data_IF_549716113261
#
_entry.id   IF_549716113261
#
_cell.length_a   1.000
_cell.length_b   1.000
_cell.length_c   1.000
_cell.angle_alpha   90.00
_cell.angle_beta   90.00
_cell.angle_gamma   90.00
#
_symmetry.space_group_name_H-M   'P 1'
#
loop_
_entity.id
_entity.type
_entity.pdbx_description
1 polymer ?
#
# COMPACT_ATOMS: atom_id res chain seq x y z
N UNK A 1 12.02 37.27 -79.30
CA UNK A 1 11.12 37.14 -78.48
C UNK A 1 11.82 35.81 -77.22
N UNK A 2 12.28 36.42 -76.11
CA UNK A 2 12.72 35.79 -75.06
C UNK A 2 12.11 35.34 -73.84
N UNK A 3 11.12 34.65 -73.81
CA UNK A 3 10.37 33.83 -72.42
C UNK A 3 11.54 33.48 -71.57
N UNK A 4 11.07 34.49 -70.52
CA UNK A 4 12.00 33.61 -68.92
C UNK A 4 10.95 33.30 -68.43
N UNK A 5 11.48 32.04 -68.04
CA UNK A 5 10.66 31.02 -66.45
C UNK A 5 11.56 31.23 -65.42
N UNK A 6 10.14 32.21 -64.49
CA UNK A 6 10.75 32.27 -63.24
C UNK A 6 10.61 30.78 -62.46
N UNK A 7 11.28 30.54 -61.72
CA UNK A 7 11.43 29.45 -60.74
C UNK A 7 11.13 30.19 -59.43
N UNK A 8 10.19 29.63 -59.13
CA UNK A 8 9.56 29.76 -57.05
C UNK A 8 10.02 28.59 -56.94
N UNK A 9 11.42 28.85 -55.90
CA UNK A 9 11.73 27.71 -54.76
C UNK A 9 11.01 28.18 -53.42
N UNK A 10 9.60 27.30 -53.06
CA UNK A 10 9.17 27.22 -52.09
C UNK A 10 9.99 26.51 -51.29
N UNK A 11 10.73 27.63 -50.14
CA UNK A 11 11.30 27.33 -48.52
C UNK A 11 9.50 26.50 -47.42
N UNK A 12 10.02 24.76 -47.95
CA UNK A 12 9.30 24.46 -46.71
C UNK A 12 9.91 23.92 -45.23
N UNK A 13 9.20 25.08 -44.48
CA UNK A 13 9.27 25.61 -43.12
C UNK A 13 8.85 24.55 -42.70
N UNK A 14 9.92 23.33 -42.17
CA UNK A 14 9.68 22.42 -41.00
C UNK A 14 9.19 22.88 -39.30
N UNK A 15 7.88 22.83 -39.67
CA UNK A 15 7.77 23.02 -38.14
C UNK A 15 8.04 22.13 -36.98
N UNK A 16 9.20 22.03 -36.72
CA UNK A 16 9.57 21.38 -35.66
C UNK A 16 8.79 21.67 -34.38
N UNK A 17 7.76 20.81 -34.08
CA UNK A 17 6.69 20.67 -32.70
C UNK A 17 8.42 20.86 -31.74
N UNK A 18 8.51 21.53 -31.04
CA UNK A 18 9.22 21.17 -29.97
C UNK A 18 8.37 20.68 -28.59
N UNK A 19 8.56 19.68 -28.46
CA UNK A 19 7.45 19.03 -27.52
C UNK A 19 8.66 19.32 -25.95
N UNK A 20 7.99 20.27 -25.52
CA UNK A 20 8.81 20.56 -23.95
C UNK A 20 8.91 19.09 -23.19
N UNK A 21 10.26 19.09 -22.81
CA UNK A 21 10.56 18.20 -21.90
C UNK A 21 9.91 17.71 -21.02
N UNK A 22 9.10 16.87 -20.39
CA UNK A 22 8.03 16.97 -19.60
C UNK A 22 9.03 16.71 -18.53
N UNK A 23 9.09 17.29 -17.03
CA UNK A 23 9.73 17.81 -16.04
C UNK A 23 9.33 16.08 -15.50
N UNK A 24 9.76 15.45 -15.35
CA UNK A 24 9.98 13.98 -14.49
C UNK A 24 10.66 14.43 -13.30
N UNK A 25 10.26 14.29 -12.31
CA UNK A 25 11.39 13.74 -10.92
C UNK A 25 11.52 12.25 -10.69
N UNK A 26 12.82 11.58 -10.28
CA UNK A 26 12.78 10.50 -9.87
C UNK A 26 11.95 10.32 -8.84
N UNK A 27 10.68 9.17 -8.76
CA UNK A 27 10.53 8.67 -7.60
C UNK A 27 11.08 7.76 -6.73
N UNK A 28 12.03 7.12 -7.37
CA UNK A 28 13.00 6.21 -6.84
C UNK A 28 14.03 6.66 -7.03
N UNK A 29 15.17 6.69 -6.21
CA UNK A 29 16.64 7.26 -6.55
C UNK A 29 17.53 6.09 -7.03
N UNK A 30 17.10 4.80 -7.44
CA UNK A 30 18.02 3.97 -7.77
C UNK A 30 19.02 3.34 -6.85
N UNK A 31 19.49 3.69 -5.63
CA UNK A 31 20.13 3.68 -4.67
C UNK A 31 20.03 3.12 -3.30
N UNK A 32 18.77 3.72 -3.03
CA UNK A 32 18.36 2.73 -1.46
C UNK A 32 16.79 3.30 -1.37
N UNK A 33 15.85 3.00 -0.24
CA UNK A 33 14.48 3.30 -0.06
C UNK A 33 14.45 4.69 0.53
N UNK A 34 14.86 5.22 0.76
CA UNK A 34 15.15 6.94 0.74
C UNK A 34 13.36 7.12 0.29
N UNK A 35 12.44 7.78 1.24
CA UNK A 35 11.21 8.75 0.06
C UNK A 35 10.51 7.02 0.15
N UNK A 36 10.60 5.91 0.82
CA UNK A 36 9.63 5.00 0.68
C UNK A 36 9.96 4.15 1.95
N UNK A 37 8.73 3.61 2.57
CA UNK A 37 8.31 2.92 3.77
C UNK A 37 7.78 1.52 3.47
N UNK A 38 8.64 0.41 4.18
CA UNK A 38 7.98 -0.96 4.33
C UNK A 38 6.84 -1.55 4.96
N UNK A 39 5.73 -1.89 4.38
CA UNK A 39 4.74 -2.18 5.36
C UNK A 39 4.26 -3.88 5.39
N UNK A 40 4.48 -4.21 6.25
CA UNK A 40 4.30 -6.51 6.92
C UNK A 40 5.11 -6.93 5.78
N UNK A 41 6.48 -6.04 5.45
CA UNK A 41 7.55 -7.14 4.71
C UNK A 41 8.61 -7.01 5.21
N UNK A 42 9.47 -8.07 5.36
CA UNK A 42 10.62 -8.69 5.58
C UNK A 42 11.65 -7.63 5.51
N UNK A 43 12.74 -7.71 5.65
CA UNK A 43 13.78 -6.91 5.28
C UNK A 43 14.69 -6.96 4.39
N UNK A 44 14.52 -8.18 3.73
CA UNK A 44 14.73 -9.19 2.09
C UNK A 44 13.74 -8.81 1.18
N UNK A 45 12.18 -8.66 1.23
CA UNK A 45 11.27 -8.82 0.39
C UNK A 45 11.77 -8.08 -1.14
N UNK A 46 11.97 -6.68 -0.12
CA UNK A 46 12.36 -5.75 -0.85
C UNK A 46 13.81 -5.33 -1.01
N UNK A 47 14.63 -5.09 -2.59
CA UNK A 47 15.97 -4.95 -1.83
C UNK A 47 16.66 -3.75 -3.22
N UNK A 48 17.19 -3.62 -3.86
CA UNK A 48 17.95 -2.55 -4.27
C UNK A 48 19.23 -3.17 -4.72
N UNK A 49 19.29 -3.51 -6.48
CA UNK A 49 19.99 -4.08 -7.38
C UNK A 49 20.25 -3.81 -8.58
N UNK A 50 21.58 -2.58 -8.88
CA UNK A 50 21.62 -2.20 -10.60
C UNK A 50 20.65 -1.37 -10.64
N UNK A 51 20.06 0.05 -9.55
CA UNK A 51 19.54 0.74 -9.82
C UNK A 51 18.18 0.42 -9.76
N UNK A 52 17.32 -1.11 -9.56
CA UNK A 52 16.15 -1.60 -9.70
C UNK A 52 15.39 -1.76 -8.83
N UNK A 53 14.69 -1.88 -8.13
CA UNK A 53 13.77 -2.38 -7.10
C UNK A 53 13.72 -3.94 -7.59
N UNK A 54 13.95 -4.62 -6.57
CA UNK A 54 13.67 -6.38 -6.76
C UNK A 54 12.80 -6.50 -5.32
N UNK A 55 11.85 -7.13 -5.97
CA UNK A 55 10.59 -7.93 -4.69
C UNK A 55 10.57 -9.20 -4.95
N UNK A 56 10.63 -9.98 -4.18
CA UNK A 56 10.57 -11.27 -3.90
C UNK A 56 9.04 -12.23 -3.78
N UNK A 57 8.69 -11.10 -3.75
CA UNK A 57 6.80 -11.40 -3.70
C UNK A 57 6.50 -12.52 -2.32
N UNK A 58 7.29 -12.31 -1.69
CA UNK A 58 6.98 -12.52 0.24
C UNK A 58 7.39 -12.00 1.17
N UNK A 59 6.85 -11.98 1.98
CA UNK A 59 5.70 -12.11 2.47
C UNK A 59 4.86 -11.37 1.55
N UNK A 60 3.29 -11.34 1.57
CA UNK A 60 2.32 -10.33 1.47
C UNK A 60 2.54 -9.28 2.02
N UNK A 61 2.80 -8.09 1.11
CA UNK A 61 2.45 -6.81 1.93
C UNK A 61 3.29 -5.42 0.31
N UNK A 62 3.61 -4.50 1.26
CA UNK A 62 3.82 -3.14 0.20
C UNK A 62 5.30 -2.35 0.50
N UNK A 63 5.41 -1.77 -0.15
CA UNK A 63 6.51 -0.55 -0.17
C UNK A 63 5.61 1.01 -0.46
N UNK A 64 5.44 1.53 0.04
CA UNK A 64 4.84 2.73 0.44
C UNK A 64 5.77 4.08 0.22
N UNK A 65 5.27 5.49 -0.44
CA UNK A 65 6.00 6.45 -0.55
C UNK A 65 5.42 6.84 0.83
N UNK A 66 6.80 7.92 1.71
CA UNK A 66 6.54 8.39 2.71
C UNK A 66 5.86 9.64 2.60
N UNK A 67 5.19 10.14 1.27
CA UNK A 67 4.53 11.22 1.39
C UNK A 67 3.28 10.78 -0.30
N UNK A 68 2.28 11.76 0.35
CA UNK A 68 1.13 11.90 -0.89
C UNK A 68 1.51 12.14 -1.60
N UNK A 69 0.14 12.15 -2.70
CA UNK A 69 -0.03 12.36 -4.52
C UNK A 69 -1.16 12.54 -4.50
N UNK A 70 -1.38 14.06 -5.11
CA UNK A 70 -2.71 14.10 -5.51
C UNK A 70 -3.16 14.30 -7.03
N UNK A 71 -2.79 15.06 -7.95
CA UNK A 71 -2.43 14.91 -9.35
C UNK A 71 -1.13 14.41 -10.32
N UNK A 72 -0.93 13.60 -10.51
CA UNK A 72 0.19 13.42 -11.25
C UNK A 72 0.21 12.32 -12.48
N UNK A 73 1.57 12.64 -13.09
CA UNK A 73 1.43 11.14 -13.81
C UNK A 73 3.29 10.56 -13.61
N UNK A 74 2.70 9.26 -13.37
CA UNK A 74 3.53 7.60 -12.93
C UNK A 74 4.16 7.48 -14.01
N UNK A 75 5.33 7.03 -13.81
CA UNK A 75 5.84 6.25 -15.38
C UNK A 75 7.01 4.87 -14.57
N UNK A 76 6.69 4.17 -15.21
CA UNK A 76 7.39 2.60 -14.45
C UNK A 76 7.59 2.01 -15.84
N UNK A 77 8.84 1.02 -15.76
CA UNK A 77 8.93 -0.07 -16.14
C UNK A 77 8.77 -1.41 -14.85
N UNK A 78 8.21 -2.23 -15.35
CA UNK A 78 7.91 -3.55 -14.65
C UNK A 78 8.30 -4.69 -15.25
N UNK A 79 8.58 -6.23 -14.62
CA UNK A 79 8.70 -7.21 -15.28
C UNK A 79 8.50 -8.22 -14.15
N UNK A 80 7.88 -9.55 -14.16
CA UNK A 80 7.68 -10.54 -13.55
C UNK A 80 9.14 -11.63 -14.09
N UNK A 81 9.73 -12.38 -13.08
CA UNK A 81 10.94 -13.17 -13.27
C UNK A 81 10.12 -14.77 -13.91
N UNK A 82 9.48 -14.89 -13.70
CA UNK A 82 8.98 -15.90 -13.71
C UNK A 82 7.07 -15.73 -14.72
N UNK A 83 6.63 -16.78 -15.34
CA UNK A 83 5.02 -16.73 -15.71
C UNK A 83 4.13 -16.87 -14.28
N UNK A 84 2.50 -16.58 -14.53
CA UNK A 84 2.05 -16.47 -13.70
C UNK A 84 1.99 -15.79 -12.42
N UNK A 85 3.20 -14.31 -12.17
CA UNK A 85 2.75 -13.37 -11.73
C UNK A 85 2.10 -12.22 -11.11
N UNK A 86 1.97 -12.22 -10.05
CA UNK A 86 1.16 -11.25 -9.53
C UNK A 86 1.45 -10.10 -8.55
N UNK A 87 1.55 -8.91 -8.97
CA UNK A 87 1.76 -7.99 -8.20
C UNK A 87 0.62 -6.58 -8.51
N UNK A 88 0.88 -5.52 -7.96
CA UNK A 88 -0.11 -4.30 -8.06
C UNK A 88 0.64 -2.84 -7.93
N UNK A 89 0.43 -2.05 -8.30
CA UNK A 89 0.81 -0.59 -7.90
C UNK A 89 -0.78 0.62 -7.64
N UNK A 90 -0.79 0.53 -6.07
CA UNK A 90 -1.78 1.33 -5.94
C UNK A 90 -1.74 2.56 -6.05
N UNK A 91 -2.27 3.80 -6.13
CA UNK A 91 -2.49 4.91 -6.04
C UNK A 91 -3.68 5.13 -5.18
N UNK A 92 -3.10 6.68 -4.44
CA UNK A 92 -4.19 7.22 -3.78
C UNK A 92 -4.65 6.03 -2.57
N UNK A 93 -3.63 5.30 -2.15
CA UNK A 93 -3.98 4.88 -0.80
C UNK A 93 -3.36 5.40 0.24
N UNK A 94 -4.52 4.57 1.18
CA UNK A 94 -4.40 4.79 2.45
C UNK A 94 -2.66 4.24 3.50
N UNK A 95 -2.48 5.28 4.39
CA UNK A 95 -1.11 5.04 5.01
C UNK A 95 -0.44 3.34 5.95
N UNK A 96 -1.87 2.86 5.54
CA UNK A 96 -1.93 1.31 6.09
C UNK A 96 -2.64 0.16 5.69
N UNK A 97 -2.79 -1.03 5.32
CA UNK A 97 -3.48 -2.09 5.25
C UNK A 97 -4.66 -1.85 5.56
N UNK A 98 -5.71 -2.02 4.92
CA UNK A 98 -7.34 -2.01 5.23
C UNK A 98 -7.13 -3.00 6.75
N UNK A 99 -8.56 -2.89 7.37
CA UNK A 99 -9.01 -3.74 8.55
C UNK A 99 -8.64 -5.34 8.12
N UNK A 100 -8.31 -6.15 8.66
CA UNK A 100 -7.85 -7.31 8.98
C UNK A 100 -7.32 -7.61 6.94
N UNK A 101 -6.98 -7.08 6.47
CA UNK A 101 -6.64 -7.18 5.10
C UNK A 101 -4.94 -6.78 4.98
N UNK A 102 -3.88 -7.25 3.79
CA UNK A 102 -2.28 -7.43 3.56
C UNK A 102 -2.26 -5.88 2.96
N UNK A 103 -3.69 -5.25 2.01
CA UNK A 103 -3.26 -4.49 1.28
C UNK A 103 -3.79 -3.20 1.52
N UNK A 104 -3.28 -1.78 1.11
CA UNK A 104 -4.47 -0.78 1.43
C UNK A 104 -5.48 -0.24 0.94
N UNK A 105 -6.32 0.22 1.59
CA UNK A 105 -7.50 1.03 0.61
C UNK A 105 -7.37 1.82 -0.88
N UNK A 106 -7.57 2.17 -1.41
CA UNK A 106 -6.61 2.85 -2.72
C UNK A 106 -7.33 1.94 -3.92
N UNK A 107 -6.98 2.52 -4.88
CA UNK A 107 -7.04 1.96 -6.51
C UNK A 107 -6.16 1.32 -6.58
N UNK A 108 -6.08 0.34 -7.45
CA UNK A 108 -5.27 -0.50 -7.54
C UNK A 108 -4.77 -0.49 -8.94
N UNK A 109 -3.73 -0.22 -9.50
CA UNK A 109 -3.11 -0.89 -10.96
C UNK A 109 -2.88 -2.40 -11.70
N UNK A 110 -3.41 -3.37 -11.70
CA UNK A 110 -3.20 -4.20 -11.67
C UNK A 110 -1.45 -4.95 -12.84
N UNK A 111 -0.91 -5.29 -12.22
CA UNK A 111 0.70 -5.74 -12.76
C UNK A 111 1.08 -7.35 -12.58
N UNK A 112 -0.26 -7.95 -13.56
CA UNK A 112 -0.40 -9.37 -13.59
C UNK A 112 0.92 -10.03 -14.82
N UNK A 113 0.96 -11.28 -14.71
CA UNK A 113 1.58 -11.47 -16.02
C UNK A 113 0.79 -12.33 -16.76
N UNK A 114 1.07 -12.70 -17.79
CA UNK A 114 0.33 -12.92 -19.28
C UNK A 114 -0.26 -14.67 -18.84
N UNK A 115 0.38 -15.06 -18.96
CA UNK A 115 0.24 -16.73 -18.37
C UNK A 115 -0.46 -16.80 -17.13
N UNK A 116 -0.83 -15.65 -16.21
CA UNK A 116 -1.80 -15.80 -15.16
C UNK A 116 -3.31 -16.57 -15.42
N UNK A 117 -3.88 -16.01 -16.57
CA UNK A 117 -4.86 -16.28 -17.51
C UNK A 117 -5.90 -15.87 -17.23
N UNK A 118 -7.10 -16.30 -17.61
CA UNK A 118 -8.33 -15.28 -18.06
C UNK A 118 -9.24 -16.33 -16.63
N UNK A 119 -8.98 -16.60 -15.42
CA UNK A 119 -9.84 -16.55 -14.91
C UNK A 119 -10.84 -16.07 -14.33
N UNK A 120 -12.09 -16.22 -14.90
CA UNK A 120 -13.45 -15.74 -14.71
C UNK A 120 -13.60 -14.86 -14.22
N UNK A 121 -13.13 -13.48 -14.32
CA UNK A 121 -14.01 -12.39 -14.06
C UNK A 121 -12.58 -11.56 -13.55
N UNK A 122 -11.50 -11.96 -12.99
CA UNK A 122 -10.38 -11.50 -12.82
C UNK A 122 -9.18 -11.63 -14.05
N UNK A 123 -8.72 -10.11 -14.78
CA UNK A 123 -7.83 -10.29 -15.27
C UNK A 123 -7.05 -9.97 -16.15
N UNK A 124 -6.35 -9.37 -16.44
CA UNK A 124 -5.26 -9.18 -17.22
C UNK A 124 -4.33 -8.12 -16.57
N UNK A 125 -3.15 -8.30 -16.83
CA UNK A 125 -2.38 -6.97 -16.83
C UNK A 125 -2.99 -6.06 -17.24
N UNK A 126 -2.61 -4.82 -16.20
CA UNK A 126 -3.56 -3.45 -16.40
C UNK A 126 -4.97 -3.41 -16.68
N UNK A 127 -5.53 -3.92 -15.93
CA UNK A 127 -6.83 -3.46 -15.11
C UNK A 127 -6.60 -2.22 -13.80
N UNK A 128 -7.67 -1.79 -13.93
CA UNK A 128 -7.78 -0.81 -13.05
C UNK A 128 -8.81 -0.82 -11.90
N UNK A 129 -8.82 -0.80 -10.38
CA UNK A 129 -9.84 -0.97 -9.53
C UNK A 129 -10.12 -0.83 -8.41
N UNK A 130 -11.23 -0.28 -7.36
CA UNK A 130 -10.84 0.15 -6.08
C UNK A 130 -11.17 -1.01 -5.34
N UNK A 131 -10.22 -0.95 -3.72
CA UNK A 131 -10.47 -1.68 -3.15
C UNK A 131 -10.55 -1.46 -1.66
N UNK A 132 -10.90 -2.58 -0.97
CA UNK A 132 -11.33 -2.38 0.21
C UNK A 132 -12.27 -0.76 0.98
N UNK A 133 -12.97 -0.46 0.22
CA UNK A 133 -14.06 0.80 0.44
C UNK A 133 -13.43 1.87 -0.37
N UNK A 134 -12.36 2.24 -0.46
CA UNK A 134 -12.13 2.80 -2.17
C UNK A 134 -13.11 2.75 -3.17
N UNK A 135 -13.44 3.78 -3.92
CA UNK A 135 -14.71 3.82 -4.95
C UNK A 135 -13.80 4.38 -6.42
N UNK A 136 -14.60 3.66 -7.19
CA UNK A 136 -14.38 4.41 -8.85
C UNK A 136 -15.14 3.84 -9.94
N UNK A 137 -15.25 4.97 -10.87
CA UNK A 137 -16.43 4.73 -11.61
C UNK A 137 -15.34 3.83 -13.14
N UNK A 138 -16.12 2.64 -13.30
CA UNK A 138 -14.91 2.20 -14.60
C UNK A 138 -15.33 2.65 -15.75
N UNK A 139 -14.57 3.47 -17.16
CA UNK A 139 -14.79 3.72 -18.29
C UNK A 139 -15.26 2.32 -19.50
N UNK A 140 -14.33 1.61 -19.34
CA UNK A 140 -14.20 -0.20 -19.72
C UNK A 140 -15.36 -1.33 -18.71
N UNK A 141 -16.06 -1.02 -17.90
CA UNK A 141 -16.41 -2.06 -17.10
C UNK A 141 -16.90 -3.20 -17.46
N UNK A 142 -17.66 -4.68 -16.66
CA UNK A 142 -18.06 -5.45 -17.04
C UNK A 142 -19.23 -5.50 -15.83
N UNK A 143 -20.20 -4.56 -16.08
CA UNK A 143 -21.34 -4.59 -14.68
C UNK A 143 -20.42 -4.23 -13.31
N UNK A 144 -19.46 -3.94 -12.98
CA UNK A 144 -18.68 -3.89 -11.43
C UNK A 144 -17.84 -2.58 -11.42
N UNK A 145 -17.06 -2.44 -10.77
CA UNK A 145 -15.92 -1.28 -10.14
C UNK A 145 -14.83 -1.60 -10.38
N UNK A 146 -14.29 -2.95 -11.65
CA UNK A 146 -13.13 -2.82 -12.39
C UNK A 146 -13.17 -2.42 -13.83
N UNK A 147 -12.48 -1.59 -14.16
CA UNK A 147 -11.85 -1.04 -15.91
C UNK A 147 -11.25 -2.10 -16.06
N UNK A 148 -11.67 -2.51 -17.61
CA UNK A 148 -10.63 -3.59 -18.29
C UNK A 148 -9.90 -2.42 -19.31
N UNK A 149 -8.68 -3.37 -20.00
CA UNK A 149 -8.19 -3.01 -21.01
C UNK A 149 -8.60 -3.17 -21.97
N UNK A 150 -8.59 -2.36 -23.03
CA UNK A 150 -9.48 -2.42 -24.56
C UNK A 150 -8.83 -3.57 -25.62
N UNK A 151 -7.39 -3.70 -25.17
CA UNK A 151 -6.65 -4.44 -25.83
C UNK A 151 -5.22 -4.61 -24.59
N UNK A 152 -4.52 -5.84 -25.25
CA UNK A 152 -3.93 -6.56 -24.68
C UNK A 152 -2.49 -6.18 -25.06
N UNK A 153 -1.96 -4.94 -24.10
CA UNK A 153 -0.37 -5.09 -25.02
C UNK A 153 0.83 -5.50 -23.68
N UNK A 154 0.54 -6.34 -23.18
CA UNK A 154 1.48 -6.25 -21.92
C UNK A 154 2.62 -7.34 -22.59
N UNK A 155 3.99 -7.85 -22.50
CA UNK A 155 4.61 -8.73 -23.09
C UNK A 155 5.42 -9.43 -21.64
N UNK A 156 5.11 -10.94 -22.13
CA UNK A 156 5.02 -12.46 -21.28
C UNK A 156 6.73 -12.12 -20.19
N UNK A 157 6.34 -12.21 -19.19
CA UNK A 157 8.71 -12.93 -18.40
C UNK A 157 9.30 -13.49 -19.30
N UNK A 158 10.16 -13.42 -19.13
CA UNK A 158 10.92 -11.75 -18.10
C UNK A 158 10.91 -10.69 -19.25
N UNK A 159 9.88 -9.79 -19.86
CA UNK A 159 9.89 -8.82 -20.94
C UNK A 159 9.99 -7.88 -20.02
N UNK A 160 10.85 -6.56 -20.56
CA UNK A 160 10.02 -5.33 -19.57
C UNK A 160 8.55 -4.51 -20.14
N UNK A 161 7.88 -3.97 -19.67
CA UNK A 161 6.46 -3.45 -19.90
C UNK A 161 6.65 -2.19 -19.24
N UNK A 162 6.16 -1.12 -19.49
CA UNK A 162 6.08 -0.06 -19.43
C UNK A 162 4.79 0.83 -18.89
N UNK A 163 4.64 1.57 -17.69
CA UNK A 163 3.15 1.88 -17.69
C UNK A 163 3.89 3.22 -17.48
N UNK A 164 2.51 4.37 -18.03
CA UNK A 164 2.35 5.52 -17.93
C UNK A 164 0.84 5.73 -16.97
N UNK A 165 0.71 6.04 -16.11
CA UNK A 165 -0.18 6.47 -15.38
C UNK A 165 -0.23 7.54 -14.97
N UNK A 166 -1.67 8.42 -15.65
CA UNK A 166 -2.19 9.61 -15.65
C UNK A 166 -3.38 9.71 -13.99
N UNK A 167 -3.18 10.15 -13.15
CA UNK A 167 -3.78 10.49 -12.19
C UNK A 167 -4.47 11.99 -12.07
N UNK A 168 -5.62 12.47 -12.00
CA UNK A 168 -5.96 14.13 -11.90
C UNK A 168 -7.22 13.97 -12.06
N UNK A 169 -7.60 14.83 -11.02
CA UNK A 169 -8.69 14.85 -10.13
C UNK A 169 -9.69 13.70 -9.98
N UNK A 170 -9.28 12.49 -9.36
CA UNK A 170 -9.86 11.68 -9.66
C UNK A 170 -10.51 10.63 -10.65
N UNK A 171 -9.94 11.25 -12.01
CA UNK A 171 -9.73 10.49 -13.15
C UNK A 171 -8.49 9.66 -13.14
N UNK A 172 -8.41 9.02 -13.62
CA UNK A 172 -7.59 7.51 -13.50
C UNK A 172 -7.30 7.01 -15.27
N UNK A 173 -6.20 6.54 -16.07
CA UNK A 173 -5.70 6.25 -17.28
C UNK A 173 -4.55 5.69 -17.01
N UNK A 174 -4.07 4.51 -17.87
CA UNK A 174 -2.84 3.66 -17.78
C UNK A 174 -2.95 3.10 -19.13
N UNK A 175 -1.66 3.69 -20.13
CA UNK A 175 -1.39 3.67 -20.84
C UNK A 175 -0.24 2.71 -20.67
N UNK A 176 -0.25 1.10 -21.49
CA UNK A 176 0.81 0.03 -21.54
C UNK A 176 1.30 -0.30 -22.50
N UNK A 177 3.05 0.58 -22.49
CA UNK A 177 3.97 0.28 -23.86
C UNK A 177 3.47 1.01 -24.94
N UNK A 178 3.27 1.74 -24.45
CA UNK A 178 2.69 3.54 -25.05
C UNK A 178 1.18 3.62 -25.60
N UNK A 179 0.15 2.67 -25.32
CA UNK A 179 -1.27 2.87 -25.63
C UNK A 179 -2.30 3.29 -24.28
N UNK A 180 -2.98 4.01 -24.39
CA UNK A 180 -3.65 4.29 -22.90
C UNK A 180 -4.92 2.91 -23.42
N UNK A 181 -5.20 1.76 -22.57
CA UNK A 181 -6.31 0.79 -22.54
C UNK A 181 -6.73 0.59 -21.48
N UNK A 182 -6.69 1.42 -20.38
CA UNK A 182 -7.39 1.18 -18.92
C UNK A 182 -8.04 2.75 -18.73
N UNK A 183 -9.20 2.94 -18.11
CA UNK A 183 -9.45 4.39 -18.01
C UNK A 183 -10.53 3.61 -16.22
N UNK A 184 -10.52 5.13 -15.65
CA UNK A 184 -11.46 5.11 -14.60
C UNK A 184 -11.68 6.41 -14.22
N UNK A 185 -13.07 6.79 -13.45
CA UNK A 185 -13.28 8.39 -13.40
C UNK A 185 -13.62 7.82 -11.92
N UNK A 186 -14.00 9.55 -11.03
CA UNK A 186 -14.86 9.51 -9.76
C UNK A 186 -14.36 8.93 -8.98
N UNK A 187 -12.76 8.50 -8.97
CA UNK A 187 -12.05 7.79 -7.97
C UNK A 187 -11.89 8.54 -6.41
N UNK A 188 -12.21 7.87 -5.31
CA UNK A 188 -12.17 8.10 -4.18
C UNK A 188 -11.38 7.65 -3.13
N UNK A 189 -10.33 7.72 -2.75
CA UNK A 189 -9.84 8.83 -2.30
C UNK A 189 -8.70 9.51 -3.62
N UNK A 190 -8.63 10.43 -3.98
CA UNK A 190 -8.07 11.03 -5.03
C UNK A 190 -6.79 11.79 -4.66
N UNK A 191 -6.25 12.04 -3.49
CA UNK A 191 -4.87 12.23 -2.74
C UNK A 191 -4.64 11.38 -1.97
N UNK A 192 -3.35 10.79 -2.04
CA UNK A 192 -2.72 9.64 -1.03
C UNK A 192 -1.11 8.99 -1.65
N UNK A 193 -1.33 7.82 -0.49
CA UNK A 193 0.09 7.01 -1.27
C UNK A 193 0.20 6.28 -2.45
N UNK A 194 1.18 6.22 -2.74
CA UNK A 194 1.95 5.33 -3.90
C UNK A 194 2.37 3.88 -3.29
N UNK A 195 2.07 3.01 -3.38
CA UNK A 195 2.20 1.65 -3.40
C UNK A 195 3.33 0.48 -4.60
N UNK A 196 4.01 -0.06 -4.63
CA UNK A 196 4.34 -1.42 -5.00
C UNK A 196 4.07 -2.31 -4.34
N UNK A 197 3.22 -3.60 -4.86
CA UNK A 197 3.03 -4.70 -4.10
C UNK A 197 3.80 -5.77 -4.42
N UNK A 198 3.82 -6.41 -3.07
CA UNK A 198 4.57 -7.80 -2.44
C UNK A 198 3.38 -8.97 -2.92
N UNK A 199 3.15 -9.86 -3.75
CA UNK A 199 1.93 -10.56 -4.11
C UNK A 199 2.54 -11.85 -4.78
N UNK A 200 3.45 -12.73 -3.62
CA UNK A 200 2.96 -14.44 -4.28
C UNK A 200 4.25 -14.74 -5.23
N UNK A 201 4.92 -13.54 -6.26
CA UNK A 201 5.83 -14.03 -7.32
C UNK A 201 6.87 -12.78 -7.66
N UNK A 202 7.90 -13.56 -7.32
CA UNK A 202 9.74 -12.30 -7.61
C UNK A 202 9.03 -11.33 -9.27
N UNK A 203 8.92 -9.90 -9.02
CA UNK A 203 8.95 -9.22 -9.80
C UNK A 203 9.68 -7.81 -9.15
N UNK A 204 10.03 -6.92 -10.83
CA UNK A 204 11.45 -6.04 -10.84
C UNK A 204 10.78 -5.03 -11.09
N UNK A 205 11.18 -3.35 -10.40
CA UNK A 205 10.47 -2.45 -11.22
C UNK A 205 11.46 -1.39 -11.12
N UNK A 206 11.70 -0.17 -12.89
CA UNK A 206 12.40 0.31 -12.75
C UNK A 206 12.56 1.78 -13.45
N UNK A 207 13.16 3.03 -13.48
CA UNK A 207 12.74 3.91 -14.06
C UNK A 207 11.59 4.87 -13.24
N UNK A 208 11.38 4.27 -12.44
CA UNK A 208 10.42 5.36 -11.22
C UNK A 208 9.97 6.81 -11.47
N UNK A 209 9.58 7.65 -12.20
CA UNK A 209 9.25 9.04 -12.21
C UNK A 209 8.19 9.44 -12.30
N UNK A 210 7.82 10.67 -11.58
CA UNK A 210 6.89 11.21 -11.60
C UNK A 210 7.11 12.98 -12.03
N UNK A 211 5.14 13.02 -11.98
CA UNK A 211 5.69 14.50 -12.55
C UNK A 211 4.16 14.89 -11.74
N UNK A 212 4.54 15.75 -11.05
CA UNK A 212 3.68 16.47 -10.43
C UNK A 212 1.71 17.39 -11.24
N UNK A 213 1.17 17.32 -11.01
CA UNK A 213 0.17 18.22 -11.82
C UNK A 213 -0.62 19.31 -10.30
N UNK A 214 -0.81 20.45 -11.16
CA UNK A 214 -1.22 21.18 -10.49
C UNK A 214 -2.78 20.51 -9.40
N UNK A 215 -2.86 20.85 -8.08
CA UNK A 215 -3.70 20.48 -7.39
C UNK A 215 -5.31 21.08 -7.47
N UNK A 216 -6.18 19.94 -7.67
CA UNK A 216 -7.84 20.37 -7.82
C UNK A 216 -8.38 20.34 -6.55
N UNK A 217 -7.46 21.02 -5.13
CA UNK A 217 -7.90 21.46 -3.39
C UNK A 217 -9.32 20.03 -2.86
N UNK A 218 -8.46 18.29 -2.85
CA UNK A 218 -9.34 17.79 -2.51
C UNK A 218 -9.92 18.13 -1.21
N UNK A 219 -10.74 17.82 -1.22
CA UNK A 219 -11.88 17.49 0.53
C UNK A 219 -11.58 16.92 1.30
N UNK A 220 -11.17 16.98 2.52
CA UNK A 220 -10.86 15.71 3.64
C UNK A 220 -11.05 14.39 3.17
N UNK A 221 -12.66 14.36 3.07
CA UNK A 221 -13.30 12.92 2.91
C UNK A 221 -12.45 12.14 1.29
N UNK A 222 -11.65 13.26 0.59
CA UNK A 222 -11.22 12.37 -0.78
C UNK A 222 -9.90 12.49 -0.44
N UNK A 223 -9.54 12.61 0.74
CA UNK A 223 -8.07 12.02 1.10
C UNK A 223 -8.01 11.38 1.65
N UNK A 224 -6.66 10.36 1.43
CA UNK A 224 -6.41 9.28 1.97
C UNK A 224 -6.13 9.20 3.59
N UNK A 225 -6.00 8.35 4.40
CA UNK A 225 -6.15 8.28 5.63
C UNK A 225 -4.11 8.51 5.84
N UNK A 226 -3.86 10.06 6.50
CA UNK A 226 -2.26 9.85 6.64
C UNK A 226 -1.26 9.59 7.75
N UNK A 227 -2.45 8.47 8.46
CA UNK A 227 -1.84 8.31 9.85
C UNK A 227 -0.64 7.34 9.54
N UNK A 228 0.62 8.03 9.82
CA UNK A 228 1.99 7.23 9.39
C UNK A 228 2.39 7.32 10.58
N UNK A 229 3.98 7.10 10.41
CA UNK A 229 5.13 6.78 11.29
C UNK A 229 5.14 5.59 12.26
N UNK A 230 4.54 5.10 11.69
CA UNK A 230 4.71 3.80 12.38
C UNK A 230 5.23 2.48 12.04
N UNK A 231 5.65 1.62 13.22
CA UNK A 231 7.14 0.99 12.90
C UNK A 231 5.51 -0.56 13.01
N UNK A 232 6.78 -1.45 11.51
CA UNK A 232 6.12 -2.97 12.08
C UNK A 232 6.51 -3.64 13.31
N UNK A 233 5.79 -4.31 13.82
CA UNK A 233 6.05 -5.41 14.60
C UNK A 233 6.15 -6.67 14.31
N UNK A 234 5.31 -7.07 13.39
CA UNK A 234 5.22 -8.36 12.74
C UNK A 234 5.55 -8.02 11.36
N UNK A 235 6.15 -9.05 10.50
CA UNK A 235 6.36 -8.27 9.19
C UNK A 235 6.34 -9.56 8.27
N UNK A 236 5.17 -10.55 8.82
CA UNK A 236 4.91 -11.83 7.95
C UNK A 236 5.62 -12.61 7.44
N UNK A 237 7.54 -12.85 8.57
CA UNK A 237 8.42 -13.61 7.32
C UNK A 237 8.02 -14.63 9.02
N UNK A 238 8.50 -14.36 9.66
CA UNK A 238 8.59 -15.15 10.82
C UNK A 238 8.24 -14.29 12.31
N UNK A 239 8.86 -15.18 13.36
CA UNK A 239 8.49 -14.53 15.07
C UNK A 239 9.79 -13.45 15.37
N UNK A 240 10.31 -12.75 14.49
CA UNK A 240 11.68 -12.29 14.90
C UNK A 240 10.85 -11.16 15.45
N UNK A 241 11.42 -10.89 16.96
CA UNK A 241 11.11 -9.75 17.72
C UNK A 241 10.02 -10.50 18.36
N UNK A 242 9.95 -11.01 18.76
CA UNK A 242 9.05 -11.96 19.58
C UNK A 242 9.20 -13.47 20.15
N UNK A 243 8.89 -13.54 21.52
CA UNK A 243 9.37 -14.80 22.17
C UNK A 243 7.64 -15.76 22.60
N UNK A 244 7.64 -16.87 22.30
CA UNK A 244 6.09 -17.62 22.65
C UNK A 244 6.62 -18.68 21.62
N UNK A 245 5.63 -19.96 22.08
CA UNK A 245 5.43 -21.31 21.63
C UNK A 245 4.53 -21.48 20.91
N UNK A 246 4.30 -22.47 19.88
CA UNK A 246 2.69 -22.79 19.06
C UNK A 246 2.53 -21.93 18.39
N UNK A 247 3.30 -20.85 18.37
CA UNK A 247 2.63 -19.56 17.23
C UNK A 247 3.09 -19.54 15.82
N UNK A 248 2.67 -19.57 15.04
CA UNK A 248 2.54 -19.69 13.46
C UNK A 248 2.38 -18.01 12.52
N UNK A 249 3.45 -17.77 12.09
CA UNK A 249 3.61 -17.11 10.78
C UNK A 249 2.94 -17.85 9.61
N UNK A 250 1.99 -16.64 8.85
CA UNK A 250 1.29 -17.47 7.85
C UNK A 250 0.71 -16.14 7.01
N UNK A 251 2.05 -15.77 6.23
CA UNK A 251 1.86 -14.41 5.09
C UNK A 251 1.77 -13.39 6.02
N UNK A 252 1.46 -12.47 5.80
CA UNK A 252 0.52 -11.44 6.48
C UNK A 252 -0.17 -11.88 7.90
N UNK A 253 -0.50 -12.79 8.18
CA UNK A 253 -1.25 -13.07 9.39
C UNK A 253 -0.18 -14.01 10.69
N UNK A 254 -0.77 -13.64 11.83
CA UNK A 254 -0.08 -14.46 12.70
C UNK A 254 -1.46 -15.35 13.66
N UNK A 255 -0.67 -16.81 13.83
CA UNK A 255 -1.85 -17.09 14.12
C UNK A 255 -1.46 -18.14 15.55
N UNK A 256 -2.40 -18.15 16.49
CA UNK A 256 -2.11 -18.96 17.67
C UNK A 256 -2.58 -20.34 18.04
N UNK A 257 -3.16 -20.58 16.26
CA UNK A 257 -3.47 -22.35 16.73
C UNK A 257 -2.39 -23.35 16.79
N UNK A 258 -2.50 -24.10 18.12
CA UNK A 258 -1.96 -24.52 18.56
C UNK A 258 -0.96 -24.22 19.88
N UNK A 259 -0.99 -23.00 20.24
CA UNK A 259 -0.54 -22.08 21.25
C UNK A 259 -0.87 -22.02 22.47
N UNK A 260 -0.08 -22.79 23.59
CA UNK A 260 -0.61 -22.63 24.68
C UNK A 260 0.27 -21.78 25.74
N UNK A 261 0.49 -20.76 25.00
CA UNK A 261 0.82 -18.98 25.98
C UNK A 261 0.82 -18.52 25.25
N UNK A 262 1.24 -17.24 25.83
CA UNK A 262 1.12 -15.84 25.04
C UNK A 262 2.82 -15.70 24.40
N UNK A 263 2.75 -14.60 23.28
CA UNK A 263 3.50 -13.93 22.59
C UNK A 263 3.68 -12.30 23.14
N UNK A 264 5.39 -12.89 23.06
CA UNK A 264 5.08 -11.43 24.01
C UNK A 264 6.74 -10.79 23.43
N UNK A 265 6.29 -9.19 23.01
CA UNK A 265 7.04 -8.09 22.78
C UNK A 265 8.90 -8.74 22.75
N UNK A 266 9.90 -8.61 22.28
CA UNK A 266 11.13 -8.28 22.69
C UNK A 266 11.82 -7.18 23.09
N UNK A 267 10.52 -5.96 22.70
CA UNK A 267 10.71 -4.83 22.78
C UNK A 267 9.82 -3.89 23.95
N UNK A 268 10.11 -2.89 24.69
CA UNK A 268 9.47 -2.74 25.41
C UNK A 268 8.72 -1.42 25.21
N UNK A 269 7.75 -0.91 25.69
CA UNK A 269 7.32 0.54 25.48
C UNK A 269 6.45 1.09 26.83
N UNK A 270 6.87 1.99 26.98
CA UNK A 270 6.22 2.61 27.65
C UNK A 270 5.15 4.24 27.58
N UNK A 271 5.70 4.91 26.58
CA UNK A 271 4.73 6.15 26.03
C UNK A 271 5.02 5.81 24.76
N UNK A 272 3.59 5.19 24.21
CA UNK A 272 3.41 4.79 22.30
C UNK A 272 1.88 4.83 22.00
N UNK A 273 1.77 4.75 20.93
CA UNK A 273 0.17 4.70 19.69
C UNK A 273 0.70 3.54 19.56
N UNK A 274 -0.19 2.14 19.54
CA UNK A 274 -0.35 0.81 19.12
C UNK A 274 -1.52 0.90 18.55
N UNK A 275 -1.58 0.21 16.78
CA UNK A 275 -2.50 -0.53 16.68
C UNK A 275 -2.42 -1.84 15.91
N UNK A 276 -3.28 -2.82 16.04
CA UNK A 276 -3.28 -4.30 15.54
C UNK A 276 -4.79 -4.77 15.22
N UNK A 277 -4.96 -5.67 14.21
CA UNK A 277 -6.11 -6.33 13.49
C UNK A 277 -6.22 -7.52 13.84
N UNK A 278 -7.26 -8.03 15.12
CA UNK A 278 -7.57 -9.35 15.52
C UNK A 278 -8.86 -10.32 14.92
N UNK A 279 -8.85 -11.20 15.01
CA UNK A 279 -9.81 -12.26 14.54
C UNK A 279 -9.81 -12.89 15.76
N UNK A 280 -10.87 -13.54 16.59
CA UNK A 280 -11.18 -14.60 17.36
C UNK A 280 -10.84 -14.21 18.90
N UNK A 281 -10.16 -15.41 19.66
CA UNK A 281 -10.04 -14.62 21.04
C UNK A 281 -11.96 -14.76 22.02
N UNK A 282 -12.64 -14.93 21.78
CA UNK A 282 -13.77 -14.44 22.11
C UNK A 282 -14.64 -12.94 22.35
N UNK A 283 -15.15 -12.80 24.31
CA UNK A 283 -15.51 -11.89 23.96
C UNK A 283 -14.15 -10.78 24.60
N UNK A 284 -13.10 -10.98 25.12
CA UNK A 284 -12.46 -10.39 25.41
C UNK A 284 -11.20 -9.78 24.72
N UNK A 285 -10.87 -9.05 24.54
CA UNK A 285 -9.60 -8.33 23.96
C UNK A 285 -8.30 -9.00 24.25
N UNK A 286 -7.26 -9.50 22.76
CA UNK A 286 -6.74 -10.89 23.10
C UNK A 286 -5.17 -9.87 23.42
N UNK A 287 -4.99 -8.96 23.66
CA UNK A 287 -3.95 -8.10 24.03
C UNK A 287 -4.06 -7.74 25.73
N UNK A 288 -2.64 -7.40 26.07
CA UNK A 288 -1.94 -6.88 27.39
C UNK A 288 -0.97 -6.17 26.54
N UNK A 289 -1.17 -4.83 26.81
CA UNK A 289 -0.38 -3.55 26.65
C UNK A 289 0.38 -2.68 27.93
N UNK A 290 1.78 -2.14 27.73
CA UNK A 290 2.09 -1.64 29.32
C UNK A 290 1.42 -0.58 29.39
N UNK A 291 0.95 0.01 30.52
CA UNK A 291 0.45 0.78 31.31
C UNK A 291 -0.91 0.35 30.91
N UNK A 292 -1.59 0.03 30.55
CA UNK A 292 -3.05 -0.14 30.07
C UNK A 292 -3.74 -1.49 30.78
N UNK A 293 -4.22 -1.32 32.04
CA UNK A 293 -5.64 -1.76 32.42
C UNK A 293 -5.66 -2.83 31.81
N UNK A 294 -6.52 -3.98 32.15
CA UNK A 294 -7.28 -5.11 31.78
C UNK A 294 -8.29 -4.31 30.82
N UNK A 295 -8.48 -4.78 29.66
CA UNK A 295 -9.76 -3.87 28.50
C UNK A 295 -11.47 -4.51 29.25
N UNK A 296 -11.45 -5.62 29.88
CA UNK A 296 -12.60 -6.52 30.21
C UNK A 296 -13.43 -6.38 28.85
N UNK A 297 -14.75 -6.94 28.55
CA UNK A 297 -15.45 -7.83 27.72
C UNK A 297 -15.97 -6.15 27.05
N UNK A 298 -15.29 -6.59 26.26
CA UNK A 298 -15.93 -5.05 24.93
C UNK A 298 -17.25 -5.72 23.92
N UNK A 299 -18.00 -5.45 23.66
CA UNK A 299 -18.59 -5.14 22.45
C UNK A 299 -18.11 -5.30 20.96
N UNK A 300 -17.65 -6.60 20.77
CA UNK A 300 -17.14 -6.72 19.22
C UNK A 300 -17.72 -7.79 18.50
N UNK A 301 -17.30 -7.97 17.20
CA UNK A 301 -17.87 -9.00 16.61
C UNK A 301 -16.33 -9.93 16.48
N UNK A 302 -16.41 -11.25 17.02
CA UNK A 302 -15.35 -12.05 17.31
C UNK A 302 -14.96 -12.62 16.29
N UNK A 303 -16.51 -13.15 15.20
CA UNK A 303 -15.63 -13.71 14.20
C UNK A 303 -15.30 -13.10 13.06
N UNK A 304 -15.40 -11.28 13.38
CA UNK A 304 -14.91 -10.45 12.27
C UNK A 304 -13.36 -10.41 12.57
N UNK A 305 -12.53 -9.98 11.33
CA UNK A 305 -11.89 -8.86 12.01
C UNK A 305 -11.81 -7.35 12.77
N UNK A 306 -11.53 -6.97 13.73
CA UNK A 306 -11.83 -6.41 14.56
C UNK A 306 -10.22 -5.32 14.22
N UNK A 307 -10.31 -3.94 14.24
CA UNK A 307 -8.71 -2.78 14.75
C UNK A 307 -8.89 -2.40 16.00
N UNK A 308 -7.77 -2.45 16.76
CA UNK A 308 -7.85 -1.97 17.99
C UNK A 308 -6.90 -0.87 17.74
N UNK A 309 -7.07 0.58 18.20
CA UNK A 309 -6.01 1.68 18.03
C UNK A 309 -5.98 2.00 19.82
N UNK A 310 -5.04 2.43 20.55
CA UNK A 310 -4.08 2.45 22.04
C UNK A 310 -3.16 3.62 21.84
N UNK A 311 -3.66 4.84 22.42
CA UNK A 311 -2.85 5.80 22.51
C UNK A 311 -2.46 6.05 24.05
N UNK A 312 -1.33 5.17 24.53
CA UNK A 312 -0.27 5.32 25.70
C UNK A 312 0.62 6.63 25.88
N UNK A 313 -0.14 8.24 26.11
CA UNK A 313 1.17 9.02 26.47
C UNK A 313 0.97 9.94 27.08
N UNK A 314 1.74 10.38 27.91
CA UNK A 314 1.84 11.88 29.00
C UNK A 314 0.37 11.54 29.80
N UNK A 315 0.21 10.21 30.33
CA UNK A 315 -0.97 10.87 31.02
C UNK A 315 -2.73 10.60 30.46
N UNK A 316 -2.68 10.39 28.82
CA UNK A 316 -3.61 10.43 28.11
C UNK A 316 -3.48 8.63 27.85
N UNK A 317 -4.82 8.22 27.95
CA UNK A 317 -4.95 6.94 27.45
C UNK A 317 -6.33 7.18 26.33
N UNK A 318 -6.26 6.32 24.75
CA UNK A 318 -6.97 6.52 24.71
C UNK A 318 -7.54 5.20 23.59
N UNK A 319 -8.86 4.40 24.09
CA UNK A 319 -8.77 3.16 23.00
C UNK A 319 -9.46 3.18 22.35
N UNK A 320 -9.53 2.89 21.06
CA UNK A 320 -10.46 2.74 20.13
C UNK A 320 -10.79 1.13 19.47
N UNK A 321 -12.26 0.83 19.11
CA UNK A 321 -12.59 -0.33 18.76
C UNK A 321 -12.79 -0.16 17.71
N UNK A 322 -12.93 -0.51 16.37
CA UNK A 322 -13.06 -0.18 14.85
C UNK A 322 -13.65 1.38 14.50
N UNK A 323 -12.64 2.20 15.02
CA UNK A 323 -12.93 3.67 15.08
C UNK A 323 -14.09 4.64 16.20
N UNK A 324 -14.45 3.25 17.02
CA UNK A 324 -15.40 4.22 17.69
C UNK A 324 -14.24 4.42 19.27
N UNK A 325 -14.67 5.76 20.22
CA UNK A 325 -14.02 5.46 21.30
C UNK A 325 -14.46 4.86 22.28
N UNK A 326 -13.82 3.61 22.66
CA UNK A 326 -14.38 3.09 24.02
C UNK A 326 -13.71 2.71 25.54
N UNK A 327 -13.07 3.96 25.35
CA UNK A 327 -11.85 4.18 26.71
C UNK A 327 -12.91 5.01 27.59
N UNK A 328 -13.52 4.34 28.44
CA UNK A 328 -13.85 4.77 29.98
C UNK A 328 -12.92 4.54 30.85
N UNK A 329 -11.69 3.96 30.18
CA UNK A 329 -10.64 4.17 31.71
C UNK A 329 -9.78 5.54 31.55
N UNK A 330 -9.54 6.21 33.15
CA UNK A 330 -8.22 7.15 32.89
C UNK A 330 -7.22 6.20 33.41
N UNK A 331 -6.15 6.59 32.78
CA UNK A 331 -4.67 6.18 33.57
C UNK A 331 -4.53 7.13 34.70
N UNK A 332 -4.92 5.94 35.51
CA UNK A 332 -4.29 6.76 37.07
C UNK A 332 -2.93 6.92 37.27
N UNK A 333 -2.09 7.68 36.41
CA UNK A 333 -0.69 7.93 35.93
C UNK A 333 -0.39 9.09 36.98
N UNK A 334 -0.36 8.36 37.94
CA UNK A 334 0.33 9.26 39.39
C UNK A 334 1.63 8.98 39.52
N UNK A 335 2.08 8.36 38.48
CA UNK A 335 3.65 8.08 37.91
C UNK A 335 3.97 8.12 36.71
N UNK A 336 5.27 7.77 36.49
CA UNK A 336 5.94 7.72 35.32
C UNK A 336 5.68 6.23 34.53
N UNK A 337 5.36 6.20 33.24
CA UNK A 337 4.63 5.14 32.77
C UNK A 337 6.32 4.50 32.72
N UNK A 338 5.71 3.04 33.05
CA UNK A 338 6.98 2.00 32.96
C UNK A 338 7.03 1.15 31.79
N UNK A 339 8.30 0.96 30.90
CA UNK A 339 8.07 0.22 30.08
C UNK A 339 7.62 -1.62 30.41
N UNK A 340 7.30 -2.13 29.24
CA UNK A 340 6.54 -3.14 29.40
C UNK A 340 6.27 -3.81 27.85
N UNK A 341 6.43 -5.20 27.86
CA UNK A 341 6.03 -5.77 26.69
C UNK A 341 4.85 -5.55 26.06
N UNK A 342 4.65 -5.59 24.97
CA UNK A 342 3.14 -6.02 24.03
C UNK A 342 3.22 -7.30 24.33
N UNK A 343 2.04 -7.85 25.02
CA UNK A 343 1.70 -9.90 25.08
C UNK A 343 0.37 -9.83 23.86
N UNK A 344 0.32 -10.77 23.08
CA UNK A 344 -0.88 -11.10 22.18
C UNK A 344 -0.95 -12.22 22.89
N UNK A 345 -2.50 -12.74 23.29
CA UNK A 345 -2.70 -13.53 24.27
C UNK A 345 -3.72 -14.77 22.86
N UNK A 346 -3.47 -15.82 23.40
CA UNK A 346 -3.85 -17.36 22.57
C UNK A 346 -5.20 -17.09 22.29
N UNK A 347 -5.63 -17.94 20.79
CA UNK A 347 -7.22 -18.02 20.48
C UNK A 347 -7.82 -16.96 19.23
N UNK A 348 -6.70 -15.93 18.96
CA UNK A 348 -7.12 -15.47 18.19
C UNK A 348 -6.07 -15.28 16.81
N UNK A 349 -6.51 -14.90 15.71
CA UNK A 349 -5.40 -14.55 14.40
C UNK A 349 -5.25 -12.95 14.64
N UNK A 350 -3.56 -12.11 14.37
CA UNK A 350 -3.94 -11.00 14.50
C UNK A 350 -3.05 -10.62 12.99
N UNK A 351 -2.91 -9.46 12.94
CA UNK A 351 -2.77 -8.79 11.61
C UNK A 351 -2.46 -7.18 11.67
N UNK A 352 -1.38 -6.49 10.95
CA UNK A 352 -1.42 -5.10 10.82
C UNK A 352 -1.07 -4.50 12.10
N UNK A 353 -0.04 -5.02 12.85
CA UNK A 353 0.81 -4.91 14.13
C UNK A 353 1.48 -4.05 13.92
N UNK A 354 1.26 -2.73 14.30
CA UNK A 354 2.08 -1.59 14.28
C UNK A 354 2.45 -0.75 15.73
N UNK A 355 3.49 -0.06 15.79
CA UNK A 355 3.55 0.81 17.28
C UNK A 355 4.57 1.98 16.86
N UNK A 356 3.91 3.25 17.30
CA UNK A 356 4.49 4.55 17.05
C UNK A 356 4.75 5.00 18.27
N UNK A 357 6.57 5.09 18.35
CA UNK A 357 6.53 5.95 19.53
C UNK A 357 7.08 7.07 19.71
N UNK A 358 6.84 7.92 20.86
CA UNK A 358 7.42 8.97 20.86
C UNK A 358 9.40 8.92 20.81
N UNK A 359 9.89 9.69 19.96
CA UNK A 359 11.55 10.05 19.94
C UNK A 359 11.52 10.29 21.27
N UNK A 360 11.96 9.72 22.37
CA UNK A 360 12.65 10.60 23.65
C UNK A 360 13.82 11.72 23.26
N UNK A 361 13.14 13.05 23.35
CA UNK A 361 14.14 14.12 23.07
C UNK A 361 15.33 14.07 23.95
#
# INVERSE_FOLDING_TARGET
MKSRYLFFIGALACVGAITAAENFMPLFNGKNFDGWHNVNCGPKTWTVKEGMIHCTGKPIGELRTTRMYENFILELEWRHLKPRGNAGIFVWADAYPAKGQPFHRGVEVQVLENAYGNGGGHTTYGDIFPIHGAKMTPVNGRGGSRAFPTEDRSKPSPQWNHYRIVCNNGEISLAVNGKVVTQGKAARPRKGYICLESEGSPVQFRNLKIKELPSTKPKPEEIANPFTSFKNLYTGVDLSGWKGKGWKSSDWRLTSEGAKGKLVSTEKFSSYTFFADWRGGGKAVPFKLPNVGELGELAFPADKWNRVQVTCQNGLLRIEINGENVSKFHIDASGPLKPGPIELLPGAQFANIFVKTKKVK
#
